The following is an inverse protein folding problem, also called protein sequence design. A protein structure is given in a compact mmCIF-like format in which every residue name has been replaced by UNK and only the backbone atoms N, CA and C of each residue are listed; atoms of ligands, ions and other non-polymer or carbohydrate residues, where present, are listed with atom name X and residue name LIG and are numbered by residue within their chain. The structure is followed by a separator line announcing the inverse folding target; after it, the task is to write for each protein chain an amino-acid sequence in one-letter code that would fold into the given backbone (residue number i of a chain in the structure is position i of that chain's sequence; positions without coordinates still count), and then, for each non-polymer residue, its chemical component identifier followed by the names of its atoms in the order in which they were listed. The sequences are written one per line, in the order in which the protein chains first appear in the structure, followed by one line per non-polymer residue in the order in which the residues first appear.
data_IF_725889147047
#
_entry.id   IF_725889147047
#
_cell.length_a   1.000
_cell.length_b   1.000
_cell.length_c   1.000
_cell.angle_alpha   90.00
_cell.angle_beta   90.00
_cell.angle_gamma   90.00
#
_symmetry.space_group_name_H-M   'P 1'
#
loop_
_entity.id
_entity.type
_entity.pdbx_description
1 polymer ?
#
# COMPACT_ATOMS: atom_id res chain seq x y z
N UNK A 1 5.96 56.88 5.53
CA UNK A 1 6.68 55.61 5.69
C UNK A 1 6.56 54.77 6.83
N UNK A 2 5.70 54.05 6.89
CA UNK A 2 4.86 53.57 8.08
C UNK A 2 5.87 52.23 8.49
N UNK A 3 6.19 52.56 9.47
CA UNK A 3 6.83 51.17 10.45
C UNK A 3 5.28 50.43 11.26
N UNK A 4 4.98 49.98 11.72
CA UNK A 4 4.06 49.11 12.80
C UNK A 4 4.73 48.25 13.09
N UNK A 5 5.19 48.58 14.20
CA UNK A 5 5.80 47.21 15.22
C UNK A 5 4.32 47.02 16.00
N UNK A 6 4.09 45.84 16.20
CA UNK A 6 2.93 45.01 17.29
C UNK A 6 3.89 44.20 17.97
N UNK A 7 3.51 44.54 19.54
CA UNK A 7 3.90 44.28 20.72
C UNK A 7 3.18 42.50 21.10
N UNK A 8 3.65 41.59 21.38
CA UNK A 8 3.70 40.14 21.81
C UNK A 8 2.39 40.26 22.40
N UNK A 9 1.78 39.45 22.56
CA UNK A 9 1.06 39.21 23.45
C UNK A 9 0.82 37.50 24.26
N UNK A 10 1.51 36.85 24.81
CA UNK A 10 1.10 35.70 26.08
C UNK A 10 -0.11 36.15 26.34
N UNK A 11 -0.49 34.82 25.77
CA UNK A 11 -2.03 33.96 26.27
C UNK A 11 -1.47 32.74 26.53
N UNK A 12 -1.50 32.38 27.68
CA UNK A 12 -1.44 31.24 28.35
C UNK A 12 -2.80 30.38 28.13
N UNK A 13 -3.30 29.13 27.42
CA UNK A 13 -3.96 28.58 27.11
C UNK A 13 -4.15 26.95 28.14
N UNK A 14 -4.30 27.09 29.25
CA UNK A 14 -4.68 25.52 30.01
C UNK A 14 -4.92 25.10 29.45
N UNK A 15 -4.14 23.55 30.03
CA UNK A 15 -5.17 22.53 29.59
C UNK A 15 -6.69 22.17 30.10
N UNK A 16 -7.77 21.92 29.41
CA UNK A 16 -8.94 21.15 29.48
C UNK A 16 -9.11 19.59 29.41
N UNK A 17 -8.89 19.87 31.31
CA UNK A 17 -9.24 18.45 31.67
C UNK A 17 -9.85 17.23 31.10
N UNK A 18 -8.78 16.14 30.86
CA UNK A 18 -9.69 14.74 30.06
C UNK A 18 -10.78 14.32 31.64
N UNK A 19 -12.01 14.21 30.89
CA UNK A 19 -12.82 13.60 32.05
C UNK A 19 -12.64 12.50 32.11
N UNK A 20 -12.02 11.64 32.96
CA UNK A 20 -11.75 10.10 33.04
C UNK A 20 -13.06 9.34 33.37
N UNK A 21 -13.48 8.73 31.76
CA UNK A 21 -14.58 7.71 31.75
C UNK A 21 -13.48 6.14 32.65
N UNK A 22 -15.02 5.75 33.62
CA UNK A 22 -14.68 4.91 34.60
C UNK A 22 -14.61 3.17 33.69
N UNK A 23 -13.92 2.50 33.87
CA UNK A 23 -13.17 1.10 33.68
C UNK A 23 -14.64 0.09 34.47
N UNK A 24 -14.90 -0.36 33.80
CA UNK A 24 -16.37 -1.48 34.30
C UNK A 24 -15.17 -2.51 34.52
N UNK A 25 -15.13 -3.00 35.59
CA UNK A 25 -14.57 -4.30 35.93
C UNK A 25 -15.67 -5.24 35.84
N UNK A 26 -15.84 -6.46 35.10
CA UNK A 26 -16.79 -7.51 35.48
C UNK A 26 -15.90 -8.62 35.19
N UNK A 27 -15.83 -9.18 36.07
CA UNK A 27 -15.57 -10.74 36.55
C UNK A 27 -16.72 -11.71 35.83
N UNK A 28 -16.45 -12.11 35.24
CA UNK A 28 -17.33 -13.83 35.19
C UNK A 28 -16.78 -14.75 34.73
N UNK A 29 -16.63 -16.10 35.38
CA UNK A 29 -16.47 -16.97 35.43
C UNK A 29 -17.27 -18.35 33.85
N UNK A 30 -15.83 -19.51 33.87
CA UNK A 30 -16.46 -19.89 32.44
C UNK A 30 -17.45 -21.00 33.28
N UNK A 31 -18.40 -21.02 33.04
CA UNK A 31 -19.91 -21.81 32.79
C UNK A 31 -19.57 -22.66 31.53
N UNK A 32 -19.58 -24.05 31.46
CA UNK A 32 -19.95 -24.90 30.73
C UNK A 32 -21.36 -25.48 30.46
N UNK A 33 -21.72 -24.77 28.76
CA UNK A 33 -22.34 -25.73 28.37
C UNK A 33 -22.25 -26.20 26.89
N UNK A 34 -22.53 -27.33 27.31
CA UNK A 34 -22.17 -28.58 25.82
C UNK A 34 -23.24 -28.18 25.29
N UNK A 35 -23.05 -27.54 23.62
CA UNK A 35 -24.37 -28.09 22.84
C UNK A 35 -24.01 -28.53 21.80
N UNK A 36 -23.98 -29.77 22.00
CA UNK A 36 -24.12 -31.03 20.97
C UNK A 36 -25.08 -30.84 19.61
N UNK A 37 -24.38 -30.49 18.59
CA UNK A 37 -24.87 -30.48 17.05
C UNK A 37 -25.49 -31.59 16.36
N UNK A 38 -26.21 -32.35 16.41
CA UNK A 38 -26.29 -33.36 15.69
C UNK A 38 -27.08 -33.46 14.40
N UNK A 39 -26.34 -33.48 13.21
CA UNK A 39 -26.81 -33.11 12.07
C UNK A 39 -27.78 -34.43 11.32
N UNK A 40 -28.43 -34.22 10.59
CA UNK A 40 -30.06 -35.14 10.14
C UNK A 40 -29.15 -35.89 9.08
N UNK A 41 -29.27 -37.19 9.14
CA UNK A 41 -28.25 -37.54 7.59
C UNK A 41 -29.82 -38.59 7.48
N UNK A 42 -29.13 -38.85 6.26
CA UNK A 42 -30.18 -39.56 5.09
C UNK A 42 -30.59 -41.12 4.97
N UNK A 43 -31.66 -41.18 4.79
CA UNK A 43 -32.46 -42.45 4.41
C UNK A 43 -33.31 -43.10 5.35
N UNK A 44 -34.84 -43.38 5.31
CA UNK A 44 -35.50 -44.95 4.86
C UNK A 44 -36.28 -44.49 3.64
N UNK A 45 -36.50 -45.20 2.72
CA UNK A 45 -38.02 -45.39 2.37
C UNK A 45 -39.04 -46.40 3.34
N UNK A 46 -39.97 -45.89 2.30
CA UNK A 46 -40.97 -46.54 3.42
C UNK A 46 -42.39 -46.77 2.44
N UNK A 47 -42.61 -47.51 1.42
CA UNK A 47 -43.79 -47.54 0.84
C UNK A 47 -44.74 -47.85 1.36
N UNK A 48 -46.20 -47.15 2.19
CA UNK A 48 -47.38 -47.87 2.13
C UNK A 48 -48.55 -46.94 0.63
N UNK A 49 -49.13 -48.70 1.23
CA UNK A 49 -50.13 -48.36 -0.28
C UNK A 49 -51.35 -47.62 0.38
N UNK A 50 -51.66 -46.45 -0.72
CA UNK A 50 -53.01 -45.86 -0.81
C UNK A 50 -53.65 -46.89 -1.41
N UNK A 51 -55.24 -47.64 -0.86
CA UNK A 51 -56.24 -47.80 -1.41
C UNK A 51 -56.52 -46.74 -2.26
N UNK A 52 -56.78 -47.14 -3.54
CA UNK A 52 -57.87 -46.53 -4.32
C UNK A 52 -59.33 -46.78 -3.90
N UNK A 53 -59.72 -45.50 -3.39
CA UNK A 53 -61.16 -45.32 -3.57
C UNK A 53 -61.43 -45.10 -4.73
N UNK A 54 -62.24 -45.60 -5.76
CA UNK A 54 -62.76 -45.19 -6.97
C UNK A 54 -63.93 -44.26 -7.30
N UNK A 55 -64.05 -43.30 -7.25
CA UNK A 55 -64.32 -42.20 -7.60
C UNK A 55 -65.89 -42.53 -8.52
N UNK A 56 -66.91 -42.70 -8.15
CA UNK A 56 -68.35 -43.03 -8.76
C UNK A 56 -68.37 -41.43 -9.63
N UNK A 57 -68.15 -41.61 -11.39
CA UNK A 57 -68.16 -40.45 -11.98
C UNK A 57 -69.68 -40.55 -12.99
N UNK A 58 -70.29 -39.35 -12.86
CA UNK A 58 -71.40 -39.05 -13.51
C UNK A 58 -70.97 -38.89 -15.05
N UNK A 59 -70.97 -39.63 -16.01
CA UNK A 59 -70.70 -40.26 -17.00
C UNK A 59 -71.34 -39.03 -18.05
N UNK A 60 -72.37 -37.80 -17.72
CA UNK A 60 -72.84 -37.21 -18.83
C UNK A 60 -72.39 -35.75 -18.35
N UNK A 61 -71.41 -35.35 -17.15
CA UNK A 61 -71.02 -34.13 -16.83
C UNK A 61 -69.42 -34.29 -17.35
N UNK A 62 -68.31 -35.67 -17.41
CA UNK A 62 -67.53 -35.28 -18.34
C UNK A 62 -67.13 -35.19 -19.72
N UNK A 63 -68.12 -35.41 -20.28
CA UNK A 63 -68.00 -34.97 -21.77
C UNK A 63 -67.61 -32.92 -21.61
N UNK A 64 -68.71 -32.54 -21.03
CA UNK A 64 -68.71 -30.72 -21.22
C UNK A 64 -67.08 -30.17 -20.35
N UNK A 65 -66.99 -30.75 -18.92
CA UNK A 65 -65.51 -30.20 -18.13
C UNK A 65 -64.36 -30.90 -19.10
N UNK A 66 -64.51 -32.32 -19.62
CA UNK A 66 -63.15 -32.61 -20.59
C UNK A 66 -62.78 -31.66 -21.80
N UNK A 67 -64.39 -31.65 -22.62
CA UNK A 67 -64.28 -30.66 -23.72
C UNK A 67 -63.67 -29.24 -22.85
N UNK A 68 -64.29 -28.45 -21.97
CA UNK A 68 -63.67 -27.46 -21.33
C UNK A 68 -62.22 -27.34 -20.97
N UNK A 69 -61.62 -28.78 -19.87
CA UNK A 69 -59.91 -28.76 -19.98
C UNK A 69 -59.27 -28.67 -21.09
N UNK A 70 -59.97 -29.14 -22.02
CA UNK A 70 -59.13 -29.63 -23.33
C UNK A 70 -59.21 -28.24 -24.23
N UNK A 71 -60.34 -27.19 -24.28
CA UNK A 71 -60.27 -26.18 -24.59
C UNK A 71 -59.49 -24.95 -23.78
N UNK A 72 -59.29 -25.34 -22.60
CA UNK A 72 -58.34 -24.37 -21.31
C UNK A 72 -56.93 -24.87 -22.01
N UNK A 73 -56.70 -26.27 -21.78
CA UNK A 73 -55.57 -27.18 -22.81
C UNK A 73 -54.89 -26.00 -24.23
N UNK A 74 -55.91 -26.14 -24.77
CA UNK A 74 -55.40 -25.66 -26.36
C UNK A 74 -55.32 -24.10 -26.18
N UNK A 75 -56.57 -23.51 -25.57
CA UNK A 75 -56.03 -22.16 -25.20
C UNK A 75 -54.83 -21.78 -24.08
N UNK A 76 -54.18 -22.50 -23.65
CA UNK A 76 -53.35 -21.96 -22.63
C UNK A 76 -51.70 -21.88 -23.01
N UNK A 77 -51.94 -22.96 -24.45
CA UNK A 77 -50.65 -22.30 -25.10
C UNK A 77 -50.72 -21.39 -26.27
N UNK A 78 -51.59 -20.64 -26.50
CA UNK A 78 -51.96 -19.89 -26.96
C UNK A 78 -51.19 -18.46 -26.86
N UNK A 79 -49.91 -18.55 -26.13
CA UNK A 79 -49.74 -17.02 -25.70
C UNK A 79 -48.95 -16.28 -26.63
N UNK A 80 -49.33 -15.09 -27.10
CA UNK A 80 -49.08 -14.25 -28.21
C UNK A 80 -48.03 -13.17 -27.53
N UNK A 81 -47.24 -12.84 -28.45
CA UNK A 81 -45.91 -11.65 -28.31
C UNK A 81 -46.83 -10.44 -27.96
N UNK A 82 -48.24 -10.41 -28.09
CA UNK A 82 -48.73 -8.97 -27.70
C UNK A 82 -49.34 -9.06 -25.90
N UNK A 83 -49.32 -10.41 -25.50
CA UNK A 83 -49.46 -10.65 -24.03
C UNK A 83 -48.30 -10.55 -23.17
N UNK A 84 -47.24 -10.51 -23.74
CA UNK A 84 -45.88 -10.06 -23.21
C UNK A 84 -45.56 -8.35 -23.31
N UNK A 85 -46.26 -7.78 -24.68
CA UNK A 85 -45.93 -6.64 -24.43
C UNK A 85 -46.85 -5.61 -23.82
N UNK A 86 -47.79 -6.31 -23.39
CA UNK A 86 -48.88 -5.86 -22.63
C UNK A 86 -48.49 -5.22 -20.78
N UNK A 87 -47.93 -6.40 -20.54
CA UNK A 87 -47.15 -5.93 -19.62
C UNK A 87 -45.68 -5.39 -19.09
N UNK A 88 -45.51 -5.08 -20.59
CA UNK A 88 -44.12 -3.51 -20.30
C UNK A 88 -44.91 -2.81 -20.08
N UNK A 89 -44.48 -1.97 -18.87
CA UNK A 89 -44.55 -0.60 -18.52
C UNK A 89 -44.33 0.66 -19.38
N UNK A 90 -45.01 1.96 -19.73
CA UNK A 90 -45.29 2.54 -20.75
C UNK A 90 -43.88 3.74 -20.48
N UNK A 91 -43.98 4.08 -19.01
CA UNK A 91 -42.52 4.93 -18.16
C UNK A 91 -41.83 3.86 -17.04
N UNK A 92 -40.60 4.24 -16.79
CA UNK A 92 -40.23 3.42 -15.67
C UNK A 92 -39.40 4.78 -15.42
N UNK A 93 -39.00 4.67 -13.84
CA UNK A 93 -38.01 5.64 -13.22
C UNK A 93 -36.37 5.45 -13.92
N UNK A 94 -35.47 6.75 -13.14
CA UNK A 94 -34.43 6.77 -14.36
C UNK A 94 -33.27 5.46 -13.25
N UNK A 95 -32.53 5.00 -13.74
CA UNK A 95 -31.75 3.88 -13.62
C UNK A 95 -30.78 4.51 -11.99
N UNK A 96 -30.65 5.97 -12.34
CA UNK A 96 -29.61 6.55 -10.77
C UNK A 96 -30.71 6.36 -9.68
N UNK A 97 -32.22 6.16 -9.63
CA UNK A 97 -32.91 6.55 -8.39
C UNK A 97 -33.09 4.74 -7.69
N UNK A 98 -33.48 4.87 -6.65
CA UNK A 98 -33.54 3.70 -5.75
C UNK A 98 -34.84 3.06 -5.88
N UNK A 99 -36.09 3.98 -6.87
CA UNK A 99 -37.21 3.02 -7.23
C UNK A 99 -37.36 2.23 -8.57
N UNK A 100 -35.92 2.31 -9.46
CA UNK A 100 -35.62 1.70 -10.56
C UNK A 100 -35.51 0.31 -10.10
N UNK A 101 -34.55 0.07 -9.02
CA UNK A 101 -34.60 -1.10 -8.37
C UNK A 101 -35.58 -2.03 -8.21
N UNK A 102 -36.64 -1.34 -7.40
CA UNK A 102 -38.20 -1.68 -7.14
C UNK A 102 -39.25 -2.02 -8.23
N UNK A 103 -39.29 -1.14 -8.93
CA UNK A 103 -39.42 -1.36 -10.23
C UNK A 103 -39.37 -2.51 -11.35
N UNK A 104 -38.13 -2.09 -11.60
CA UNK A 104 -37.73 -3.60 -11.89
C UNK A 104 -37.45 -5.16 -11.66
N UNK A 105 -37.79 -5.56 -9.83
CA UNK A 105 -37.65 -6.61 -9.72
C UNK A 105 -39.02 -6.62 -9.57
N UNK A 106 -40.03 -5.91 -9.40
CA UNK A 106 -41.52 -5.87 -9.35
C UNK A 106 -42.02 -6.44 -10.70
N UNK A 107 -41.45 -6.28 -11.80
CA UNK A 107 -41.65 -6.39 -13.14
C UNK A 107 -40.93 -7.85 -13.39
N UNK A 108 -39.66 -8.15 -12.99
CA UNK A 108 -39.79 -9.83 -13.28
C UNK A 108 -40.17 -10.34 -12.43
N UNK A 109 -40.87 -10.37 -11.26
CA UNK A 109 -41.68 -11.29 -10.27
C UNK A 109 -43.10 -11.12 -11.15
N UNK A 110 -43.85 -10.24 -11.89
CA UNK A 110 -44.84 -9.78 -12.66
C UNK A 110 -44.55 -10.76 -13.71
N UNK A 111 -43.78 -10.92 -14.45
CA UNK A 111 -43.15 -11.41 -15.99
C UNK A 111 -43.15 -13.01 -15.37
N UNK A 112 -42.23 -13.49 -13.86
CA UNK A 112 -42.13 -14.67 -13.83
C UNK A 112 -43.67 -15.45 -12.64
N UNK A 113 -44.77 -14.59 -12.49
CA UNK A 113 -45.49 -15.27 -12.29
C UNK A 113 -46.51 -15.28 -13.09
N UNK A 114 -46.61 -14.49 -14.29
CA UNK A 114 -47.66 -14.70 -15.47
C UNK A 114 -47.61 -15.65 -16.45
N UNK A 115 -46.20 -16.21 -17.08
CA UNK A 115 -45.71 -17.03 -17.80
C UNK A 115 -45.10 -18.35 -17.01
N UNK A 116 -45.21 -19.48 -18.02
CA UNK A 116 -44.11 -20.66 -17.61
C UNK A 116 -42.82 -20.16 -18.16
N UNK A 117 -41.97 -20.91 -17.38
CA UNK A 117 -40.34 -21.19 -18.17
C UNK A 117 -40.44 -21.26 -19.49
N UNK A 118 -41.01 -22.33 -20.58
CA UNK A 118 -40.94 -22.68 -21.91
C UNK A 118 -41.83 -21.89 -22.48
N UNK A 119 -42.92 -20.25 -21.86
CA UNK A 119 -43.00 -19.62 -22.64
C UNK A 119 -42.40 -18.27 -22.69
N UNK A 120 -41.51 -18.09 -21.35
CA UNK A 120 -40.23 -16.88 -21.71
C UNK A 120 -39.35 -17.48 -22.16
N UNK A 121 -39.09 -18.61 -22.35
CA UNK A 121 -37.85 -19.19 -23.25
C UNK A 121 -38.63 -18.61 -24.94
N UNK A 122 -39.62 -19.03 -24.92
CA UNK A 122 -40.18 -19.02 -26.57
C UNK A 122 -40.25 -17.55 -26.73
N UNK A 123 -40.18 -16.87 -26.01
CA UNK A 123 -40.36 -15.48 -26.14
C UNK A 123 -39.16 -14.80 -26.48
N UNK A 124 -38.52 -15.12 -25.42
CA UNK A 124 -36.68 -14.39 -25.87
C UNK A 124 -36.32 -14.78 -27.08
N UNK A 125 -36.42 -15.94 -27.41
CA UNK A 125 -36.49 -16.59 -29.00
C UNK A 125 -36.88 -15.96 -30.05
N UNK A 126 -38.11 -15.87 -29.86
CA UNK A 126 -39.17 -14.96 -30.93
C UNK A 126 -38.82 -13.37 -30.56
N UNK A 127 -38.32 -12.82 -29.44
CA UNK A 127 -37.87 -11.42 -29.92
C UNK A 127 -35.78 -11.25 -30.29
N UNK A 128 -35.62 -12.61 -30.74
CA UNK A 128 -34.10 -12.59 -30.86
C UNK A 128 -32.93 -12.53 -30.21
N UNK A 129 -33.19 -12.92 -28.88
CA UNK A 129 -32.87 -12.46 -27.33
C UNK A 129 -31.71 -13.73 -27.57
N UNK A 130 -30.27 -13.93 -27.68
CA UNK A 130 -29.61 -15.69 -27.90
C UNK A 130 -29.59 -16.05 -26.29
N UNK A 131 -29.91 -16.89 -26.42
CA UNK A 131 -30.54 -18.16 -24.90
C UNK A 131 -29.16 -18.82 -24.72
N UNK A 132 -28.18 -18.74 -24.31
CA UNK A 132 -27.07 -19.53 -24.40
C UNK A 132 -26.55 -20.30 -23.08
N UNK A 133 -28.31 -20.64 -22.09
CA UNK A 133 -27.55 -20.84 -20.93
C UNK A 133 -28.80 -22.07 -20.89
N UNK A 134 -28.37 -23.17 -20.51
CA UNK A 134 -28.64 -24.37 -19.89
C UNK A 134 -28.62 -24.13 -18.42
N UNK A 135 -29.82 -24.44 -18.22
CA UNK A 135 -30.11 -24.67 -16.85
C UNK A 135 -30.41 -23.12 -15.99
N UNK A 136 -30.55 -21.93 -16.91
CA UNK A 136 -31.22 -21.01 -16.50
C UNK A 136 -32.59 -21.14 -15.67
N UNK A 137 -32.59 -20.14 -14.28
CA UNK A 137 -33.86 -20.17 -13.73
C UNK A 137 -35.16 -19.17 -14.30
N UNK A 138 -36.22 -19.41 -13.84
CA UNK A 138 -37.35 -18.78 -14.57
C UNK A 138 -36.66 -17.30 -14.82
N UNK A 139 -36.93 -16.26 -13.30
CA UNK A 139 -36.31 -14.89 -13.04
C UNK A 139 -35.32 -14.77 -14.57
N UNK A 140 -34.22 -15.64 -14.38
CA UNK A 140 -33.27 -15.29 -15.58
C UNK A 140 -34.04 -14.69 -16.77
N UNK A 141 -35.05 -15.55 -17.62
CA UNK A 141 -35.53 -15.47 -18.69
C UNK A 141 -36.01 -14.09 -18.44
N UNK A 142 -36.78 -13.70 -17.71
CA UNK A 142 -37.52 -12.41 -17.46
C UNK A 142 -36.32 -11.49 -17.60
N UNK A 143 -35.46 -11.38 -16.50
CA UNK A 143 -34.33 -10.06 -16.82
C UNK A 143 -33.65 -9.95 -18.12
N UNK A 144 -33.62 -11.47 -18.71
CA UNK A 144 -33.33 -11.11 -20.64
C UNK A 144 -34.05 -10.87 -21.10
N UNK A 145 -35.33 -11.03 -20.82
CA UNK A 145 -36.51 -10.44 -22.03
C UNK A 145 -36.43 -8.72 -21.23
N UNK A 146 -36.51 -8.52 -20.23
CA UNK A 146 -36.54 -6.81 -19.87
C UNK A 146 -34.60 -6.15 -20.69
N UNK A 147 -33.58 -6.70 -20.16
CA UNK A 147 -32.70 -6.32 -20.63
C UNK A 147 -32.30 -6.11 -22.28
N UNK A 148 -32.79 -7.22 -23.01
CA UNK A 148 -33.00 -7.52 -24.52
C UNK A 148 -33.38 -7.25 -25.10
N UNK A 149 -34.85 -7.29 -24.88
CA UNK A 149 -35.86 -7.45 -26.08
C UNK A 149 -36.34 -5.42 -25.49
N UNK A 150 -36.77 -5.35 -24.38
CA UNK A 150 -37.12 -3.61 -23.55
C UNK A 150 -35.79 -2.88 -23.69
N UNK A 151 -34.45 -3.24 -23.73
CA UNK A 151 -33.41 -1.97 -23.50
C UNK A 151 -33.24 -1.36 -21.82
N UNK A 152 -33.42 -2.35 -21.00
CA UNK A 152 -33.40 -1.71 -19.48
C UNK A 152 -32.29 -2.06 -19.44
N UNK A 153 -31.26 -1.42 -18.72
CA UNK A 153 -30.00 -1.13 -18.08
C UNK A 153 -30.36 -2.24 -17.11
N UNK A 154 -28.83 -3.09 -17.32
CA UNK A 154 -28.88 -4.10 -16.44
C UNK A 154 -28.48 -3.38 -14.63
N UNK A 155 -29.98 -4.51 -13.98
CA UNK A 155 -29.69 -4.10 -12.15
C UNK A 155 -28.13 -4.51 -11.96
N UNK A 156 -27.28 -5.10 -12.53
CA UNK A 156 -25.97 -5.65 -11.89
C UNK A 156 -25.12 -4.38 -12.56
N UNK A 157 -25.20 -4.28 -13.49
CA UNK A 157 -24.33 -2.78 -14.12
C UNK A 157 -24.62 -1.79 -13.32
N UNK A 158 -25.83 -1.51 -12.81
CA UNK A 158 -26.26 -0.10 -12.48
C UNK A 158 -25.48 -0.44 -10.58
N UNK A 159 -25.64 -1.71 -9.81
CA UNK A 159 -25.49 -2.06 -8.48
C UNK A 159 -23.70 -1.92 -8.60
N UNK A 160 -23.10 -2.02 -9.62
CA UNK A 160 -21.46 -2.17 -10.06
C UNK A 160 -21.09 -0.76 -9.90
N UNK A 161 -21.95 0.25 -11.03
CA UNK A 161 -21.69 1.28 -11.13
C UNK A 161 -22.04 2.24 -10.23
N UNK A 162 -22.82 2.46 -9.36
CA UNK A 162 -22.96 2.83 -7.77
C UNK A 162 -22.11 2.02 -6.91
N UNK A 163 -21.81 0.92 -6.87
CA UNK A 163 -20.12 0.58 -6.52
C UNK A 163 -18.87 1.33 -6.70
N UNK A 164 -18.80 1.39 -8.11
CA UNK A 164 -17.72 1.93 -8.59
C UNK A 164 -17.74 3.85 -8.46
N UNK A 165 -18.53 4.37 -8.17
CA UNK A 165 -18.81 5.64 -7.81
C UNK A 165 -18.61 5.85 -6.48
N UNK A 166 -18.81 4.89 -5.40
CA UNK A 166 -17.88 5.05 -4.21
C UNK A 166 -16.25 5.11 -4.10
N UNK A 167 -15.57 4.65 -4.61
CA UNK A 167 -14.36 4.99 -4.62
C UNK A 167 -13.24 6.47 -4.75
N UNK A 168 -13.05 6.77 -3.59
CA UNK A 168 -12.34 8.03 -3.44
C UNK A 168 -11.19 8.01 -3.34
N UNK A 169 -10.40 8.92 -4.30
CA UNK A 169 -8.32 8.31 -4.85
C UNK A 169 -7.18 9.24 -4.14
N UNK A 170 -7.11 8.85 -3.15
CA UNK A 170 -5.81 9.82 -2.22
C UNK A 170 -4.75 9.39 -1.98
N UNK A 171 -4.10 9.49 -0.65
CA UNK A 171 -2.31 9.05 -1.10
C UNK A 171 -1.61 9.50 0.12
N UNK A 172 -1.96 8.16 1.49
CA UNK A 172 -1.53 8.76 3.34
C UNK A 172 -1.21 6.92 3.30
N UNK A 173 -0.05 6.91 3.62
CA UNK A 173 0.44 5.60 4.38
C UNK A 173 0.73 5.15 5.28
N UNK A 174 0.60 6.15 6.61
CA UNK A 174 0.93 5.97 8.15
C UNK A 174 -0.10 5.49 9.11
N UNK A 175 -1.01 5.92 8.94
CA UNK A 175 -2.32 6.40 9.29
C UNK A 175 -3.78 5.31 9.08
N UNK A 176 -4.03 4.21 7.70
CA UNK A 176 -4.78 3.81 6.98
C UNK A 176 -5.86 3.66 8.09
N UNK A 177 -5.18 2.44 9.06
CA UNK A 177 -5.96 1.44 10.14
C UNK A 177 -6.71 1.86 11.33
N UNK A 178 -6.07 3.74 11.75
CA UNK A 178 -6.57 4.78 12.36
C UNK A 178 -7.41 5.04 11.25
N UNK A 179 -7.70 5.86 10.81
CA UNK A 179 -8.74 6.52 9.40
C UNK A 179 -9.61 5.33 9.32
N UNK A 180 -9.14 4.02 9.13
CA UNK A 180 -10.44 2.90 9.02
C UNK A 180 -11.45 2.79 10.09
N UNK A 181 -10.42 2.68 11.41
CA UNK A 181 -11.62 2.53 12.43
C UNK A 181 -12.64 3.81 12.89
N UNK A 182 -11.77 4.89 12.81
CA UNK A 182 -12.20 6.15 13.23
C UNK A 182 -13.48 6.82 12.57
N UNK A 183 -13.32 5.74 10.97
CA UNK A 183 -14.79 6.36 9.91
C UNK A 183 -15.66 5.32 9.62
N UNK A 184 -15.05 4.22 10.60
CA UNK A 184 -15.71 3.04 10.00
C UNK A 184 -16.25 2.74 8.81
N UNK A 185 -14.70 2.86 7.37
CA UNK A 185 -14.74 2.32 6.04
C UNK A 185 -13.43 1.59 6.06
N UNK A 186 -13.36 0.67 4.98
CA UNK A 186 -12.64 -0.47 4.88
C UNK A 186 -11.38 0.43 3.88
N UNK A 187 -10.38 0.84 3.63
CA UNK A 187 -9.58 1.64 3.08
C UNK A 187 -8.13 0.77 2.68
N UNK A 188 -7.63 0.90 1.52
CA UNK A 188 -6.49 -0.34 1.21
C UNK A 188 -6.07 1.23 0.00
N UNK A 189 -5.15 0.51 -0.32
CA UNK A 189 -4.05 1.18 -1.56
C UNK A 189 -4.18 0.43 -3.13
N UNK A 190 -4.82 1.54 -3.97
CA UNK A 190 -4.36 0.78 -5.50
C UNK A 190 -3.24 1.28 -6.23
N UNK A 191 -2.78 -0.17 -6.54
CA UNK A 191 -1.44 0.62 -7.55
C UNK A 191 -1.39 0.91 -8.82
N UNK A 192 -2.37 0.95 -9.39
CA UNK A 192 -2.88 1.14 -10.98
C UNK A 192 -3.35 2.02 -11.02
N UNK A 193 -3.39 3.17 -12.08
CA UNK A 193 -2.22 3.52 -12.13
C UNK A 193 -1.10 4.51 -11.63
N UNK A 194 -1.88 5.15 -10.38
CA UNK A 194 -1.19 6.00 -9.77
C UNK A 194 -1.88 5.59 -8.76
N UNK A 195 -0.84 5.70 -7.30
CA UNK A 195 -0.44 5.05 -5.78
C UNK A 195 -2.30 6.00 -5.54
N UNK A 196 -3.40 5.34 -5.38
CA UNK A 196 -4.36 5.40 -4.99
C UNK A 196 -4.87 4.96 -3.74
N UNK A 197 -5.59 5.87 -3.01
CA UNK A 197 -6.69 5.24 -1.72
C UNK A 197 -7.82 4.92 -2.11
N UNK A 198 -8.58 3.87 -2.10
CA UNK A 198 -9.85 3.11 -2.51
C UNK A 198 -10.28 3.34 -0.93
N UNK A 199 -11.35 3.64 -1.03
CA UNK A 199 -12.25 3.60 0.58
C UNK A 199 -13.57 2.81 0.11
N UNK A 200 -14.21 1.99 1.30
CA UNK A 200 -15.19 0.85 0.85
C UNK A 200 -16.06 1.36 2.36
N UNK A 201 -17.49 1.41 2.51
CA UNK A 201 -18.12 1.76 3.83
C UNK A 201 -19.64 2.85 3.10
N UNK A 202 -20.34 2.96 4.18
CA UNK A 202 -21.27 3.60 4.35
C UNK A 202 -21.27 5.13 3.47
N UNK A 203 -22.40 5.02 2.69
CA UNK A 203 -22.27 6.53 2.34
C UNK A 203 -21.93 7.89 3.00
N UNK A 204 -22.77 7.51 4.34
CA UNK A 204 -22.29 8.73 5.48
C UNK A 204 -20.96 9.13 5.60
N UNK A 205 -20.27 8.04 6.39
CA UNK A 205 -19.24 7.44 6.49
C UNK A 205 -17.66 8.12 5.41
N UNK A 206 -18.44 7.33 4.36
CA UNK A 206 -17.20 7.99 3.07
C UNK A 206 -17.37 9.42 3.15
N UNK A 207 -18.95 10.07 2.93
CA UNK A 207 -18.91 11.36 2.89
C UNK A 207 -17.54 12.28 4.13
N UNK A 208 -18.05 12.17 5.56
CA UNK A 208 -16.99 12.13 6.83
C UNK A 208 -15.92 12.26 6.06
N UNK A 209 -14.82 10.89 5.55
CA UNK A 209 -13.68 10.79 5.60
C UNK A 209 -13.42 11.76 4.00
N UNK A 210 -14.64 11.91 3.49
CA UNK A 210 -13.94 13.01 2.22
C UNK A 210 -13.64 14.12 2.47
N UNK A 211 -14.54 15.07 3.60
CA UNK A 211 -14.23 16.27 4.12
C UNK A 211 -12.85 16.11 4.68
N UNK A 212 -12.72 15.10 5.68
CA UNK A 212 -11.41 15.06 6.76
C UNK A 212 -10.43 14.96 5.51
N UNK A 213 -10.24 14.74 4.62
CA UNK A 213 -9.16 14.43 3.64
C UNK A 213 -8.71 15.28 2.90
N UNK A 214 -10.55 16.79 2.53
CA UNK A 214 -10.12 17.52 1.72
C UNK A 214 -9.44 18.82 2.75
N UNK A 215 -10.01 19.19 4.22
CA UNK A 215 -9.31 19.58 5.26
C UNK A 215 -7.58 19.67 5.03
N UNK A 216 -7.25 17.58 5.39
CA UNK A 216 -5.85 17.28 5.91
C UNK A 216 -5.45 18.22 4.13
N UNK A 217 -5.92 17.93 2.89
CA UNK A 217 -5.19 18.25 2.06
C UNK A 217 -4.99 19.98 1.95
N UNK A 218 -6.00 20.49 2.28
CA UNK A 218 -5.39 22.21 2.80
C UNK A 218 -4.60 22.13 4.06
N UNK A 219 -4.50 21.77 4.69
CA UNK A 219 -3.33 21.65 6.13
C UNK A 219 -1.69 21.49 4.99
N UNK A 220 -1.59 20.37 3.86
CA UNK A 220 -0.42 20.31 3.32
C UNK A 220 0.13 21.51 2.35
N UNK A 221 1.15 21.73 2.88
CA UNK A 221 2.32 22.99 2.27
C UNK A 221 3.41 21.97 0.95
N UNK A 222 3.39 22.68 -0.01
CA UNK A 222 4.90 22.37 -0.60
C UNK A 222 5.79 22.81 -0.97
N UNK A 223 6.87 22.50 -0.70
CA UNK A 223 8.41 22.95 -0.96
C UNK A 223 9.36 22.21 -1.56
N UNK A 224 10.13 23.16 -2.74
CA UNK A 224 10.75 22.93 -3.99
C UNK A 224 12.57 23.34 -3.32
N UNK A 225 13.36 21.78 -3.56
CA UNK A 225 14.59 22.02 -2.90
C UNK A 225 15.45 21.90 -4.30
N UNK A 226 16.19 22.89 -4.85
CA UNK A 226 16.97 22.53 -6.35
C UNK A 226 18.49 22.26 -5.38
N UNK A 227 18.87 20.72 -6.21
CA UNK A 227 20.36 20.11 -6.21
C UNK A 227 20.90 20.67 -7.10
N UNK A 228 21.98 20.44 -6.56
CA UNK A 228 23.77 21.39 -7.54
C UNK A 228 23.66 20.07 -8.69
N UNK A 229 23.06 19.44 -8.11
CA UNK A 229 23.99 17.89 -8.56
C UNK A 229 23.01 18.09 -9.88
N UNK A 230 23.14 16.84 -11.18
CA UNK A 230 22.24 16.19 -12.21
C UNK A 230 21.85 14.76 -11.60
N UNK A 231 22.62 13.94 -10.29
CA UNK A 231 22.24 12.89 -10.94
C UNK A 231 20.85 12.76 -9.81
N UNK A 232 20.32 11.63 -10.41
CA UNK A 232 18.56 11.31 -9.57
C UNK A 232 19.09 10.72 -8.15
N UNK A 233 18.40 11.33 -7.17
CA UNK A 233 18.52 10.30 -5.89
C UNK A 233 17.46 9.22 -6.11
N UNK A 234 18.14 7.95 -5.68
CA UNK A 234 17.19 6.80 -6.07
C UNK A 234 15.90 6.97 -4.81
N UNK A 235 14.78 6.53 -5.87
CA UNK A 235 13.59 6.34 -5.19
C UNK A 235 13.55 5.69 -3.36
N UNK A 236 14.40 4.61 -3.21
CA UNK A 236 14.72 4.25 -1.92
C UNK A 236 14.94 5.13 -0.91
N UNK A 237 15.90 5.87 -1.05
CA UNK A 237 16.43 6.94 -0.59
C UNK A 237 15.19 7.67 -0.27
N UNK A 238 14.70 8.05 -1.11
CA UNK A 238 14.07 9.15 -0.85
C UNK A 238 12.58 9.01 -0.16
N UNK A 239 12.16 7.90 0.03
CA UNK A 239 11.23 7.24 0.50
C UNK A 239 11.99 6.97 2.02
N UNK A 240 12.91 7.00 2.23
CA UNK A 240 13.86 6.62 3.42
C UNK A 240 13.54 7.99 4.26
N UNK A 241 14.14 8.65 3.89
CA UNK A 241 14.28 10.68 3.90
C UNK A 241 12.77 10.45 4.44
N UNK A 242 11.57 10.53 3.73
CA UNK A 242 10.28 10.83 4.36
C UNK A 242 10.06 10.11 5.38
N UNK A 243 10.46 8.94 5.93
CA UNK A 243 10.00 8.30 6.72
C UNK A 243 10.86 8.73 8.16
N UNK A 244 11.44 9.49 7.99
CA UNK A 244 12.76 10.19 8.86
C UNK A 244 12.59 11.38 8.92
N UNK A 245 12.01 12.41 8.01
CA UNK A 245 11.84 13.58 8.05
C UNK A 245 10.55 14.34 8.59
N UNK A 246 9.20 12.89 8.28
CA UNK A 246 7.76 12.49 8.07
C UNK A 246 7.24 13.96 7.32
N UNK A 247 8.12 14.01 6.18
CA UNK A 247 7.50 14.97 5.06
C UNK A 247 7.59 13.74 4.27
N UNK A 248 6.93 14.24 3.24
CA UNK A 248 6.75 13.33 1.56
C UNK A 248 8.01 14.16 0.70
N UNK A 249 8.67 12.88 0.54
CA UNK A 249 9.80 13.25 -0.73
C UNK A 249 9.83 13.14 -1.72
N UNK A 250 9.81 13.13 -2.93
CA UNK A 250 9.86 12.60 -4.26
C UNK A 250 10.03 13.96 -5.42
N UNK A 251 11.17 13.17 -6.27
CA UNK A 251 11.56 13.67 -7.36
C UNK A 251 10.77 14.78 -8.36
N UNK A 252 11.16 15.87 -8.40
CA UNK A 252 10.26 16.71 -9.69
C UNK A 252 11.03 17.23 -10.65
N UNK A 253 11.28 16.27 -11.61
CA UNK A 253 12.08 17.54 -12.96
C UNK A 253 13.31 16.99 -12.72
N UNK A 254 14.18 17.58 -13.53
CA UNK A 254 15.42 17.44 -12.99
C UNK A 254 16.13 18.27 -12.30
N UNK A 255 16.79 17.55 -11.32
CA UNK A 255 17.51 18.38 -10.36
C UNK A 255 16.61 19.00 -9.31
N UNK A 256 15.37 18.51 -9.06
CA UNK A 256 14.69 19.08 -7.96
C UNK A 256 14.07 17.96 -7.61
N UNK A 257 13.54 18.58 -5.55
CA UNK A 257 12.99 17.45 -5.53
C UNK A 257 11.96 18.47 -4.48
N UNK A 258 10.53 17.73 -4.81
CA UNK A 258 9.23 18.15 -4.20
C UNK A 258 9.06 17.78 -2.64
N UNK A 259 9.12 18.66 -1.52
CA UNK A 259 8.55 17.91 -0.06
C UNK A 259 7.66 18.90 0.00
N UNK A 260 6.80 17.71 0.32
CA UNK A 260 5.04 17.86 0.97
C UNK A 260 4.89 17.59 2.51
N UNK A 261 4.65 18.46 2.98
CA UNK A 261 4.81 19.04 4.51
C UNK A 261 3.36 19.26 4.62
N UNK A 262 3.40 19.09 6.71
CA UNK A 262 1.89 19.39 7.26
C UNK A 262 2.07 21.25 7.23
N UNK A 263 1.63 21.85 7.46
CA UNK A 263 1.74 23.32 7.30
C UNK A 263 1.85 23.72 9.14
N UNK A 264 1.06 22.57 10.02
CA UNK A 264 1.50 22.41 10.91
C UNK A 264 2.73 21.91 11.87
N UNK A 265 3.61 21.52 11.07
CA UNK A 265 4.89 20.62 11.55
C UNK A 265 6.20 21.17 10.22
N UNK A 266 6.52 22.86 10.50
CA UNK A 266 6.96 23.26 9.29
C UNK A 266 8.57 22.78 9.76
N UNK A 267 8.74 22.27 10.96
CA UNK A 267 10.63 21.58 11.42
C UNK A 267 10.64 20.63 10.23
N UNK A 268 9.77 19.66 10.11
CA UNK A 268 9.75 18.50 9.36
C UNK A 268 10.44 18.68 7.47
N UNK A 269 10.29 20.16 6.99
CA UNK A 269 10.68 20.57 5.99
C UNK A 269 12.07 20.85 6.26
N UNK A 270 12.33 21.25 7.04
CA UNK A 270 13.90 21.23 7.27
C UNK A 270 14.85 20.28 7.50
N UNK A 271 14.13 19.12 8.29
CA UNK A 271 14.77 18.00 8.52
C UNK A 271 14.97 17.43 7.04
N UNK A 272 14.06 17.35 6.09
CA UNK A 272 13.97 17.00 4.78
C UNK A 272 15.34 17.38 4.04
N UNK A 273 15.31 18.54 4.29
CA UNK A 273 16.64 19.17 3.14
C UNK A 273 17.67 18.98 3.70
N UNK A 274 17.89 18.84 5.30
CA UNK A 274 19.15 18.68 5.40
C UNK A 274 19.51 17.09 5.13
N UNK A 275 18.61 16.10 5.67
CA UNK A 275 18.86 14.95 4.81
C UNK A 275 18.93 14.54 3.63
N UNK A 276 18.60 15.57 2.36
CA UNK A 276 18.62 15.36 1.31
C UNK A 276 20.31 16.11 0.52
N UNK A 277 20.48 17.30 1.55
CA UNK A 277 21.66 17.63 1.28
C UNK A 277 23.10 16.82 1.54
N UNK A 278 22.70 16.11 2.80
CA UNK A 278 23.39 15.26 3.66
C UNK A 278 23.74 13.71 2.37
N UNK A 279 22.63 13.62 2.01
CA UNK A 279 23.07 12.15 0.52
C UNK A 279 23.04 12.59 -0.65
N UNK A 280 23.47 14.07 -0.79
CA UNK A 280 24.07 14.82 -2.12
C UNK A 280 25.51 14.43 -1.89
N UNK A 281 26.17 15.39 -0.56
CA UNK A 281 27.22 15.36 -0.51
C UNK A 281 27.99 13.83 -0.56
N UNK A 282 27.56 12.85 0.46
CA UNK A 282 27.81 11.23 0.37
C UNK A 282 28.18 10.83 -0.54
N UNK A 283 27.18 11.57 -1.72
CA UNK A 283 27.17 10.65 -3.20
C UNK A 283 28.30 11.61 -4.31
N UNK A 284 28.66 12.60 -3.98
CA UNK A 284 29.66 13.38 -4.72
C UNK A 284 31.25 12.82 -3.48
N UNK A 285 30.73 12.18 -2.45
CA UNK A 285 31.98 11.91 -1.59
C UNK A 285 33.03 10.61 -1.87
N UNK A 286 31.61 9.76 -2.25
CA UNK A 286 31.98 8.50 -3.10
C UNK A 286 33.14 8.55 -4.21
N UNK A 287 33.57 9.62 -4.64
CA UNK A 287 34.23 9.57 -5.77
C UNK A 287 35.52 10.00 -5.14
N UNK A 288 35.57 10.65 -3.59
CA UNK A 288 36.50 11.48 -2.81
C UNK A 288 37.89 10.19 -2.84
N UNK A 289 39.09 10.71 -3.19
CA UNK A 289 39.90 9.98 -3.10
C UNK A 289 40.62 9.62 -1.57
N UNK A 290 40.59 8.71 -0.99
CA UNK A 290 41.09 8.28 0.58
C UNK A 290 42.81 8.72 0.61
N UNK A 291 42.67 9.57 1.13
CA UNK A 291 43.99 10.44 1.93
C UNK A 291 44.25 8.92 3.22
N UNK A 292 45.60 9.04 3.08
CA UNK A 292 46.28 7.90 3.84
C UNK A 292 47.03 8.82 4.67
N UNK A 293 47.04 9.16 5.87
CA UNK A 293 48.04 9.58 7.12
C UNK A 293 49.52 8.84 7.07
N UNK A 294 50.82 9.42 6.10
CA UNK A 294 51.75 8.63 6.26
C UNK A 294 52.43 9.98 7.61
N UNK A 295 52.71 8.81 8.34
CA UNK A 295 53.63 8.79 9.25
C UNK A 295 54.55 10.03 8.89
N UNK A 296 55.08 11.00 10.18
CA UNK A 296 56.26 12.01 9.80
C UNK A 296 57.50 11.39 9.62
N UNK A 297 57.51 10.34 10.09
CA UNK A 297 58.76 9.84 9.95
C UNK A 297 58.92 9.37 8.17
N UNK A 298 57.91 9.31 7.50
CA UNK A 298 58.35 8.61 6.00
C UNK A 298 58.91 9.71 5.65
N UNK A 299 59.81 9.88 4.68
CA UNK A 299 60.76 10.77 3.58
C UNK A 299 59.72 11.10 3.06
N UNK A 300 59.08 12.34 2.21
CA UNK A 300 58.19 13.15 1.83
C UNK A 300 58.50 12.61 0.14
N UNK A 301 59.84 12.32 -0.13
CA UNK A 301 60.25 11.96 -1.68
C UNK A 301 60.02 10.72 -2.24
N UNK A 302 59.56 9.40 -1.41
CA UNK A 302 59.42 8.53 -1.52
C UNK A 302 57.72 7.87 -1.33
N UNK A 303 56.93 7.56 -2.32
CA UNK A 303 55.63 7.15 -2.08
C UNK A 303 55.70 6.23 -1.28
N UNK A 304 55.88 5.54 0.03
CA UNK A 304 55.51 4.21 0.56
C UNK A 304 54.87 2.99 -0.09
N UNK A 305 56.10 2.29 -0.64
CA UNK A 305 55.49 1.35 -1.41
C UNK A 305 54.36 0.41 -0.39
N UNK A 306 53.22 0.19 -0.90
CA UNK A 306 52.09 -0.73 -0.07
C UNK A 306 52.69 -1.83 0.20
N UNK A 307 53.37 -2.40 -0.47
CA UNK A 307 54.02 -3.85 -0.20
C UNK A 307 54.88 -4.03 1.33
N UNK A 308 55.09 -2.93 1.44
CA UNK A 308 55.44 -2.42 2.94
C UNK A 308 54.63 -2.59 4.19
N UNK A 309 53.16 -2.87 4.07
CA UNK A 309 52.64 -3.23 4.35
C UNK A 309 52.26 -4.09 4.89
N UNK A 310 52.84 -5.70 5.21
CA UNK A 310 52.68 -6.82 5.49
C UNK A 310 51.33 -7.57 6.15
N UNK A 311 50.27 -6.57 6.47
CA UNK A 311 48.93 -6.44 7.32
C UNK A 311 48.24 -7.26 6.07
N UNK A 312 47.93 -8.37 6.53
CA UNK A 312 46.43 -9.48 5.86
C UNK A 312 45.48 -8.63 6.97
N UNK A 313 44.09 -8.73 5.82
CA UNK A 313 43.13 -8.35 6.30
C UNK A 313 42.30 -9.58 5.67
N UNK A 314 41.36 -9.44 6.78
CA UNK A 314 39.80 -10.20 6.88
C UNK A 314 38.60 -9.63 6.84
N UNK A 315 37.79 -9.89 6.18
CA UNK A 315 36.08 -9.33 6.13
C UNK A 315 35.24 -10.50 7.31
N UNK A 316 34.68 -9.38 7.70
CA UNK A 316 34.17 -10.33 9.40
C UNK A 316 32.42 -9.82 9.36
N UNK A 317 31.55 -10.07 9.55
CA UNK A 317 29.94 -9.68 9.44
C UNK A 317 30.26 -8.38 10.23
N UNK A 318 29.30 -7.10 9.94
CA UNK A 318 29.32 -6.57 11.00
C UNK A 318 27.90 -6.30 11.36
N UNK A 319 27.68 -6.27 12.77
CA UNK A 319 27.14 -6.07 13.77
C UNK A 319 26.58 -5.73 14.76
N UNK A 320 26.26 -4.08 14.31
CA UNK A 320 26.28 -3.16 15.18
C UNK A 320 25.44 -2.94 16.01
N UNK A 321 25.46 -2.59 16.99
CA UNK A 321 24.65 -2.94 18.28
C UNK A 321 24.16 -1.13 18.55
N UNK A 322 24.75 -0.29 17.63
CA UNK A 322 24.23 1.14 17.68
C UNK A 322 23.43 1.18 16.06
N UNK A 323 22.69 2.27 16.30
CA UNK A 323 21.69 2.25 14.58
C UNK A 323 22.89 2.90 13.68
N UNK A 324 23.10 2.29 12.72
CA UNK A 324 24.00 2.75 11.37
C UNK A 324 23.07 4.57 10.67
N UNK A 325 23.91 4.82 10.22
CA UNK A 325 23.52 6.21 9.50
C UNK A 325 22.77 5.63 8.54
N UNK A 326 21.48 6.56 8.64
CA UNK A 326 20.32 6.11 8.16
C UNK A 326 20.32 6.21 6.54
N UNK A 327 21.32 6.79 6.15
CA UNK A 327 21.66 6.09 4.65
C UNK A 327 21.97 5.09 4.01
N UNK A 328 22.65 4.25 4.93
CA UNK A 328 23.18 2.62 4.39
C UNK A 328 22.31 2.33 5.19
N UNK A 329 22.47 0.92 3.79
CA UNK A 329 21.93 -0.47 4.03
C UNK A 329 23.20 -1.41 4.87
N UNK A 330 22.77 -1.37 6.26
CA UNK A 330 23.52 -2.09 7.16
C UNK A 330 23.64 -3.30 6.93
N UNK A 331 22.77 -4.20 6.01
CA UNK A 331 21.68 -5.33 5.39
C UNK A 331 23.68 -5.71 4.90
N UNK A 332 24.29 -7.09 5.27
CA UNK A 332 25.54 -7.24 4.74
C UNK A 332 26.16 -6.46 4.63
N UNK A 333 26.35 -5.34 5.61
CA UNK A 333 27.86 -4.24 5.70
C UNK A 333 28.96 -5.63 6.04
N UNK A 334 30.12 -5.56 6.17
CA UNK A 334 31.38 -6.23 6.08
C UNK A 334 32.39 -5.17 7.19
N UNK A 335 32.92 -5.48 8.30
CA UNK A 335 34.05 -4.85 8.66
C UNK A 335 35.37 -5.77 8.18
N UNK A 336 36.30 -4.76 8.20
CA UNK A 336 37.20 -5.26 7.53
C UNK A 336 38.36 -5.31 8.98
N UNK A 337 38.90 -6.15 8.98
CA UNK A 337 40.15 -5.55 10.55
C UNK A 337 41.54 -6.89 9.82
N UNK A 338 42.44 -6.26 10.26
CA UNK A 338 43.96 -6.64 10.38
C UNK A 338 43.69 -8.72 10.87
N UNK A 339 44.01 -9.24 10.49
CA UNK A 339 44.31 -10.67 10.78
C UNK A 339 45.57 -10.51 11.64
N UNK A 340 45.31 -10.21 12.80
CA UNK A 340 46.76 -10.92 13.90
C UNK A 340 46.97 -11.98 13.30
N UNK A 341 48.65 -12.29 13.64
CA UNK A 341 49.48 -13.09 13.81
C UNK A 341 48.80 -13.19 15.18
N UNK A 342 48.99 -14.47 15.99
CA UNK A 342 48.86 -14.36 17.87
C UNK A 342 49.74 -13.89 18.65
N UNK A 343 51.22 -13.80 17.74
CA UNK A 343 52.24 -12.70 18.32
C UNK A 343 52.39 -11.58 18.56
N UNK A 344 51.66 -10.47 18.34
CA UNK A 344 51.40 -9.09 18.11
C UNK A 344 50.77 -8.12 18.77
N UNK A 345 49.57 -9.26 19.94
CA UNK A 345 48.32 -8.38 19.92
C UNK A 345 48.77 -7.19 21.13
N UNK A 346 49.84 -7.12 21.51
CA UNK A 346 49.80 -6.06 22.89
C UNK A 346 50.82 -4.88 22.12
N UNK A 347 51.07 -4.46 20.90
CA UNK A 347 52.05 -3.31 20.45
C UNK A 347 51.28 -2.42 19.24
N UNK A 348 49.93 -2.18 19.68
CA UNK A 348 48.54 -1.39 19.16
C UNK A 348 48.33 -0.13 19.72
N UNK A 349 49.13 0.35 18.82
CA UNK A 349 48.86 2.21 19.42
C UNK A 349 48.87 2.86 17.68
N UNK A 350 49.38 2.91 17.09
CA UNK A 350 49.25 4.01 15.51
C UNK A 350 48.41 3.45 14.13
N UNK A 351 47.90 4.39 13.72
CA UNK A 351 47.63 4.29 12.63
C UNK A 351 46.13 3.31 11.76
N UNK A 352 45.41 4.53 11.64
CA UNK A 352 44.68 4.78 10.35
C UNK A 352 44.06 6.13 10.77
N UNK A 353 43.80 7.18 10.34
CA UNK A 353 43.25 8.33 10.34
C UNK A 353 42.55 8.76 8.99
N UNK A 354 41.69 8.73 8.77
CA UNK A 354 40.71 8.80 7.03
C UNK A 354 39.92 10.23 7.21
N UNK A 355 40.23 11.51 6.86
CA UNK A 355 39.35 12.68 6.32
C UNK A 355 39.00 13.07 5.12
N UNK A 356 37.67 13.13 4.83
CA UNK A 356 37.47 13.48 4.02
C UNK A 356 37.43 15.23 3.36
N UNK A 357 37.95 15.51 2.17
CA UNK A 357 37.82 16.92 1.41
C UNK A 357 36.53 17.61 1.75
N UNK A 358 35.34 17.02 2.15
CA UNK A 358 34.13 17.63 1.88
C UNK A 358 34.16 18.44 3.02
N UNK A 359 34.52 17.46 4.11
CA UNK A 359 34.61 18.54 5.84
C UNK A 359 35.22 19.80 5.30
N UNK A 360 36.13 19.80 4.81
CA UNK A 360 36.82 21.68 4.64
C UNK A 360 36.03 22.72 4.15
N UNK A 361 34.88 22.19 2.99
CA UNK A 361 34.07 22.97 2.40
C UNK A 361 33.25 23.52 3.40
N UNK A 362 32.43 22.22 4.55
CA UNK A 362 31.24 22.93 5.06
C UNK A 362 31.78 23.30 6.09
N UNK A 363 33.26 23.84 6.45
CA UNK A 363 33.88 24.54 7.69
C UNK A 363 33.60 25.87 7.10
N UNK A 364 33.17 27.12 8.04
CA UNK A 364 32.90 27.90 7.70
C UNK A 364 34.77 28.69 7.38
N UNK A 365 34.51 29.55 6.36
CA UNK A 365 35.88 30.61 6.13
C UNK A 365 35.93 31.25 7.47
N UNK A 366 37.15 31.19 8.23
CA UNK A 366 37.97 31.63 9.51
C UNK A 366 39.08 32.59 9.06
N UNK A 367 38.83 33.58 9.68
CA UNK A 367 40.35 35.14 9.65
C UNK A 367 41.53 33.65 9.86
N UNK A 368 42.93 34.41 9.46
CA UNK A 368 44.33 33.42 9.11
C UNK A 368 44.51 33.71 10.93
N UNK A 369 44.57 34.36 11.76
CA UNK A 369 44.98 34.07 12.94
C UNK A 369 44.12 32.95 14.17
N UNK A 370 43.50 32.20 13.54
CA UNK A 370 42.95 31.09 14.45
C UNK A 370 43.15 29.65 14.26
N UNK A 371 44.23 29.17 15.18
CA UNK A 371 43.94 27.70 14.87
C UNK A 371 43.03 26.93 15.05
N UNK A 372 43.06 26.15 14.20
CA UNK A 372 42.01 24.80 14.37
C UNK A 372 42.27 23.41 15.01
N UNK A 373 41.96 23.01 15.95
CA UNK A 373 42.33 21.81 16.98
C UNK A 373 41.19 20.60 15.99
N UNK A 374 41.93 20.27 14.60
CA UNK A 374 41.03 18.70 14.81
C UNK A 374 41.29 17.37 15.48
N UNK A 375 40.09 17.18 16.11
CA UNK A 375 40.37 15.82 16.50
C UNK A 375 39.86 15.09 15.84
N UNK A 376 40.66 13.93 16.30
CA UNK A 376 40.38 12.64 15.03
C UNK A 376 40.15 11.25 15.96
N UNK A 377 39.18 10.63 15.59
CA UNK A 377 38.33 9.42 16.26
C UNK A 377 39.08 7.82 15.66
N UNK A 378 39.19 7.00 16.57
CA UNK A 378 39.31 5.45 15.87
C UNK A 378 37.94 4.76 15.43
N UNK A 379 38.11 4.20 14.77
CA UNK A 379 36.66 3.76 13.84
C UNK A 379 37.10 2.47 13.40
N UNK A 380 35.98 2.21 12.75
CA UNK A 380 35.68 0.97 11.95
C UNK A 380 35.62 1.41 10.17
N UNK A 381 36.00 0.74 9.16
CA UNK A 381 36.19 0.62 8.01
C UNK A 381 34.72 -0.66 7.65
N UNK A 382 33.49 -0.18 7.40
CA UNK A 382 32.67 -0.74 6.70
C UNK A 382 32.55 -0.82 5.59
N UNK A 383 32.84 -2.09 4.89
CA UNK A 383 32.40 -2.22 3.21
C UNK A 383 31.03 -2.64 2.82
N UNK A 384 30.19 -1.78 2.26
CA UNK A 384 28.96 -2.29 1.92
C UNK A 384 28.81 -2.82 0.60
N UNK A 385 28.16 -3.94 0.54
CA UNK A 385 27.73 -4.65 -0.81
C UNK A 385 27.00 -3.84 -1.79
N UNK A 386 26.93 -3.48 -3.30
CA UNK A 386 26.76 -2.81 -4.04
C UNK A 386 24.93 -2.93 -3.83
N UNK A 387 23.79 -1.90 -3.96
CA UNK A 387 22.67 -2.11 -3.95
C UNK A 387 22.23 -3.05 -4.51
N UNK A 388 22.44 -3.50 -5.64
CA UNK A 388 22.16 -4.61 -6.44
C UNK A 388 22.08 -6.54 -6.02
N UNK A 389 23.04 -6.58 -5.29
CA UNK A 389 23.73 -7.28 -4.39
C UNK A 389 22.63 -8.11 -3.15
N UNK A 390 21.76 -9.35 -3.26
CA UNK A 390 21.43 -10.28 -2.42
C UNK A 390 21.92 -9.99 -1.17
N UNK A 391 21.68 -10.11 -0.10
CA UNK A 391 22.30 -9.52 1.42
C UNK A 391 22.54 -11.09 1.82
N UNK A 392 24.03 -11.39 1.64
CA UNK A 392 24.91 -12.19 2.07
C UNK A 392 25.74 -12.31 3.14
N UNK A 393 25.55 -13.16 4.10
CA UNK A 393 26.23 -13.13 5.52
C UNK A 393 27.30 -13.74 5.29
N UNK A 394 27.82 -14.45 4.47
CA UNK A 394 29.24 -14.72 3.81
C UNK A 394 29.90 -13.94 3.55
N UNK A 395 31.32 -13.34 3.53
CA UNK A 395 31.99 -12.00 3.14
C UNK A 395 32.39 -12.58 1.89
N UNK A 396 32.36 -11.68 1.31
CA UNK A 396 32.63 -11.61 -0.78
C UNK A 396 34.01 -11.80 -0.58
N UNK A 397 34.81 -11.62 -0.11
CA UNK A 397 36.37 -12.10 0.74
C UNK A 397 36.92 -13.08 1.41
N UNK A 398 37.07 -14.51 1.03
CA UNK A 398 37.14 -15.30 2.04
C UNK A 398 38.43 -15.59 2.71
N UNK A 399 39.06 -15.73 3.93
CA UNK A 399 40.15 -15.76 4.56
C UNK A 399 40.87 -14.15 4.35
N UNK A 400 42.23 -14.24 5.19
CA UNK A 400 43.34 -12.90 5.14
C UNK A 400 43.56 -12.52 3.34
N UNK A 401 43.51 -11.45 3.55
CA UNK A 401 43.98 -11.01 1.97
C UNK A 401 45.10 -9.87 2.05
N UNK A 402 45.96 -9.28 1.51
CA UNK A 402 46.86 -8.55 1.68
C UNK A 402 46.38 -6.94 1.26
N UNK A 403 46.55 -5.98 1.97
CA UNK A 403 46.03 -5.07 2.19
C UNK A 403 45.63 -4.00 0.70
N UNK A 404 46.83 -4.32 -0.47
CA UNK A 404 47.31 -3.99 -1.59
C UNK A 404 45.66 -4.86 -2.66
N UNK A 405 45.67 -5.85 -2.46
CA UNK A 405 44.64 -6.66 -2.97
C UNK A 405 43.40 -6.22 -2.52
N UNK A 406 43.33 -6.14 -1.00
CA UNK A 406 41.73 -5.67 -1.02
C UNK A 406 41.48 -4.01 -1.06
N UNK A 407 42.54 -3.55 -0.86
CA UNK A 407 42.05 -1.80 -1.84
C UNK A 407 41.74 -1.85 -3.31
N UNK A 408 42.54 -2.77 -3.96
CA UNK A 408 42.41 -3.14 -5.87
C UNK A 408 41.02 -3.77 -5.58
N UNK A 409 40.61 -4.81 -4.92
CA UNK A 409 39.36 -4.99 -4.76
C UNK A 409 38.01 -4.14 -4.37
N UNK A 410 38.44 -3.41 -3.30
CA UNK A 410 37.48 -2.16 -3.05
C UNK A 410 37.30 -1.12 -4.08
N UNK A 411 38.33 -1.05 -4.90
CA UNK A 411 38.53 -0.08 -6.15
C UNK A 411 37.41 -0.77 -7.35
N UNK A 412 37.49 -1.79 -7.67
CA UNK A 412 37.31 -2.50 -8.98
C UNK A 412 35.94 -3.04 -8.76
N UNK A 413 35.75 -3.52 -7.83
CA UNK A 413 34.09 -3.53 -7.49
C UNK A 413 32.85 -2.91 -6.73
N UNK A 414 33.44 -1.49 -7.25
CA UNK A 414 32.58 0.11 -6.62
C UNK A 414 32.13 -0.53 -5.01
N UNK A 415 33.03 -1.21 -4.30
CA UNK A 415 32.33 -1.53 -2.98
C UNK A 415 32.00 -0.30 -1.96
N UNK A 416 30.99 -0.01 -1.47
CA UNK A 416 30.53 1.37 -0.67
C UNK A 416 31.48 1.13 0.50
N UNK A 417 31.94 2.61 0.94
CA UNK A 417 32.63 2.60 2.23
C UNK A 417 32.01 3.37 3.08
N UNK A 418 32.05 2.97 4.82
CA UNK A 418 32.05 3.81 5.10
C UNK A 418 32.88 3.93 6.74
N UNK A 419 33.15 4.71 7.48
CA UNK A 419 34.21 5.26 8.17
C UNK A 419 32.99 5.18 9.54
N UNK A 420 33.14 4.43 10.72
CA UNK A 420 32.19 4.33 11.76
C UNK A 420 33.25 4.57 12.61
N UNK A 421 33.21 5.69 13.54
CA UNK A 421 33.75 6.02 14.80
C UNK A 421 33.20 5.08 15.85
N UNK A 422 34.31 4.41 16.61
CA UNK A 422 34.07 3.94 18.02
C UNK A 422 33.44 4.49 19.13
#
# INVERSE_FOLDING_TARGET
MSQLAVAALSSVWADPEQPSIPTPSSSTAPSDSSSESTKPTKNSKKASAKKAKVPIRNLLEESKIQSYLDHIAETSNTVTLADVARLRPSRHSDATTPEYENEYNALVDRLSSSFSKKQLKMFGEMMGVKQNLKGSTKKHYAVRIIEGAWNWPSLTEIQQKKRDWSEVNYKYGANLHALSRKYNVHVGFSTKPQLSLNAEGLLGDLKQLEEHIRLFKEDIAEDYHNLSSEKPISAALLQRISRLSGAFTEQFGKGQIRISFKKSEPRTVFIAKRLVTHILCDMETASGSILAHVPPEAPSSATPSLSLLPHNYALYPFLSSRSLPWNINASGAFRARKSLDEAEFWTWKRTLLIFDKCFFFTLPDRPESQSRIISASLGHILLTPPPSTDVSLNPPLKGPWPISRLLKWVREEHVGRLFMPL
#
